data_IF_493744351503
#
_entry.id   IF_493744351503
#
_cell.length_a   1.000
_cell.length_b   1.000
_cell.length_c   1.000
_cell.angle_alpha   90.00
_cell.angle_beta   90.00
_cell.angle_gamma   90.00
#
_symmetry.space_group_name_H-M   'P 1'
#
loop_
_entity.id
_entity.type
_entity.pdbx_description
1 polymer ?
#
# COMPACT_ATOMS: atom_id res chain seq x y z
N UNK A 1 5.89 -13.91 17.90
CA UNK A 1 4.46 -13.52 17.58
C UNK A 1 4.35 -12.52 16.41
N UNK A 2 3.37 -12.84 15.99
CA UNK A 2 3.48 -11.96 14.49
C UNK A 2 3.37 -10.65 14.09
N UNK A 3 4.48 -10.31 13.93
CA UNK A 3 4.33 -8.52 13.47
C UNK A 3 2.78 -8.37 13.55
N UNK A 4 2.01 -7.70 14.29
CA UNK A 4 0.84 -7.01 13.56
C UNK A 4 1.02 -5.47 14.12
N UNK A 5 0.84 -4.85 12.16
CA UNK A 5 0.80 -3.09 12.37
C UNK A 5 -0.33 -2.64 12.36
N UNK A 6 -0.88 -2.51 12.95
CA UNK A 6 -2.70 -2.09 12.71
C UNK A 6 -2.94 -0.63 12.95
N UNK A 7 -1.87 0.11 12.88
CA UNK A 7 -2.46 1.56 13.25
C UNK A 7 -1.34 2.79 12.48
N UNK A 8 -2.10 3.57 11.97
CA UNK A 8 -1.38 4.85 11.02
C UNK A 8 -1.55 4.01 9.17
N UNK A 9 -0.48 4.27 8.78
CA UNK A 9 -0.77 4.25 7.06
C UNK A 9 -1.10 2.76 6.81
N UNK A 10 -0.75 1.83 7.59
CA UNK A 10 -0.41 0.74 8.13
C UNK A 10 -2.12 -0.07 7.78
N UNK A 11 -3.20 0.87 8.45
CA UNK A 11 -4.39 0.30 7.89
C UNK A 11 -5.53 0.88 6.32
N UNK A 12 -4.35 1.09 5.86
CA UNK A 12 -4.47 1.50 3.80
C UNK A 12 -4.27 0.72 3.18
N UNK A 13 -3.62 -0.65 3.74
CA UNK A 13 -2.62 -1.31 2.72
C UNK A 13 -1.53 -1.04 2.18
N UNK A 14 -1.07 0.07 2.97
CA UNK A 14 0.21 0.19 2.48
C UNK A 14 1.11 0.28 3.76
N UNK A 15 2.59 0.09 2.64
CA UNK A 15 3.96 -0.03 3.87
C UNK A 15 4.34 1.08 4.35
N UNK A 16 4.26 1.83 5.76
CA UNK A 16 4.95 2.58 5.77
C UNK A 16 6.38 2.51 6.35
N UNK A 17 7.15 2.56 5.07
CA UNK A 17 8.80 2.96 5.41
C UNK A 17 9.30 3.49 6.75
N UNK A 18 9.35 4.88 6.33
CA UNK A 18 9.43 5.76 7.35
C UNK A 18 9.45 5.46 8.99
N UNK A 19 8.36 4.56 9.02
CA UNK A 19 7.58 4.73 10.26
C UNK A 19 8.88 3.44 10.39
N UNK A 20 8.71 2.32 10.11
CA UNK A 20 9.82 1.19 10.11
C UNK A 20 11.46 1.54 10.53
N UNK A 21 11.84 2.51 9.95
CA UNK A 21 13.24 3.29 9.53
C UNK A 21 13.05 4.49 11.24
N UNK A 22 11.71 4.24 11.58
CA UNK A 22 12.00 5.71 12.55
C UNK A 22 12.32 7.20 12.03
N UNK A 23 12.62 7.29 10.30
CA UNK A 23 12.73 8.33 9.64
C UNK A 23 11.65 9.44 9.48
N UNK A 24 11.86 10.98 9.63
CA UNK A 24 10.97 11.63 9.43
C UNK A 24 10.47 11.22 7.68
N UNK A 25 8.82 11.94 7.05
CA UNK A 25 8.46 11.47 6.19
C UNK A 25 9.54 11.98 4.93
N UNK A 26 10.00 13.72 5.21
CA UNK A 26 10.87 14.34 4.18
C UNK A 26 12.22 13.99 4.34
N UNK A 27 12.70 12.80 5.34
CA UNK A 27 14.25 12.60 5.66
C UNK A 27 15.14 12.68 3.68
N UNK A 28 16.21 12.56 3.25
CA UNK A 28 17.13 12.34 2.80
C UNK A 28 17.42 11.58 2.70
N UNK A 29 18.23 10.67 1.45
CA UNK A 29 18.98 9.65 1.56
C UNK A 29 19.91 9.46 2.25
N UNK A 30 20.58 10.41 2.89
CA UNK A 30 21.94 10.06 3.94
C UNK A 30 21.50 9.95 5.08
N UNK A 31 20.32 10.82 5.31
CA UNK A 31 19.50 10.44 6.77
C UNK A 31 19.35 8.76 6.51
N UNK A 32 18.58 8.45 5.77
CA UNK A 32 17.88 7.33 6.26
C UNK A 32 19.00 6.21 5.85
N UNK A 33 20.19 6.48 4.79
CA UNK A 33 21.22 5.84 5.44
C UNK A 33 22.04 5.24 6.39
N UNK A 34 22.15 7.00 7.61
CA UNK A 34 22.42 7.02 8.99
C UNK A 34 21.69 6.27 9.59
N UNK A 35 20.98 6.00 9.65
CA UNK A 35 19.70 5.26 10.71
C UNK A 35 19.30 4.47 10.29
N UNK A 36 18.98 3.66 9.03
CA UNK A 36 19.55 2.30 9.18
C UNK A 36 20.93 1.51 8.96
N UNK A 37 21.71 1.97 8.90
CA UNK A 37 23.11 1.26 9.94
C UNK A 37 23.28 1.55 11.25
N UNK A 38 22.08 2.45 12.00
CA UNK A 38 22.07 2.32 13.30
C UNK A 38 21.46 1.26 14.09
N UNK A 39 20.29 0.66 13.22
CA UNK A 39 19.16 -0.08 13.35
C UNK A 39 20.24 -1.41 13.24
N UNK A 40 20.78 -1.57 11.71
CA UNK A 40 21.25 -3.12 11.53
C UNK A 40 22.31 -3.25 12.73
N UNK A 41 22.89 -2.36 13.18
CA UNK A 41 24.01 -2.71 14.05
C UNK A 41 23.53 -3.14 15.55
N UNK A 42 22.17 -2.81 15.68
CA UNK A 42 21.47 -3.08 16.83
C UNK A 42 20.84 -4.51 16.77
N UNK A 43 20.19 -4.63 15.35
CA UNK A 43 19.75 -5.98 15.19
C UNK A 43 20.08 -7.09 14.17
N UNK A 44 21.88 -7.24 14.06
CA UNK A 44 22.76 -7.56 13.41
C UNK A 44 22.99 -9.03 14.20
N UNK A 45 22.55 -10.16 14.24
CA UNK A 45 23.34 -11.41 15.13
C UNK A 45 24.76 -11.22 15.59
N UNK A 46 25.55 -10.63 14.60
CA UNK A 46 27.31 -10.36 14.92
C UNK A 46 27.43 -9.49 15.56
N UNK A 47 26.79 -7.91 15.64
CA UNK A 47 27.37 -6.80 16.37
C UNK A 47 26.01 -6.47 17.50
N UNK A 48 24.73 -6.76 17.36
CA UNK A 48 23.86 -7.41 18.25
C UNK A 48 24.39 -7.26 19.88
N UNK A 49 23.47 -6.49 20.72
CA UNK A 49 24.14 -6.64 22.49
C UNK A 49 22.94 -7.54 22.92
N UNK A 50 21.80 -8.20 21.80
CA UNK A 50 20.59 -8.70 21.97
C UNK A 50 21.10 -10.07 22.73
N UNK A 51 20.47 -10.39 24.05
CA UNK A 51 20.73 -11.51 25.06
C UNK A 51 19.36 -12.67 24.86
N UNK A 52 19.51 -13.46 24.47
CA UNK A 52 18.32 -14.59 24.43
C UNK A 52 17.78 -15.04 23.15
N UNK A 53 17.70 -16.00 23.10
CA UNK A 53 17.27 -16.96 22.00
C UNK A 53 15.97 -16.07 21.12
N UNK A 54 14.96 -15.86 22.21
CA UNK A 54 13.60 -15.23 21.51
C UNK A 54 13.91 -13.94 20.92
N UNK A 55 14.50 -12.91 21.75
CA UNK A 55 14.88 -11.59 21.17
C UNK A 55 16.35 -11.73 19.81
N UNK A 56 17.13 -12.39 19.56
CA UNK A 56 17.66 -13.05 18.30
C UNK A 56 16.62 -13.32 17.40
N UNK A 57 15.83 -14.25 17.95
CA UNK A 57 14.93 -14.51 16.74
C UNK A 57 13.95 -13.04 16.23
N UNK A 58 13.18 -12.36 17.25
CA UNK A 58 12.62 -11.04 17.00
C UNK A 58 13.60 -10.39 15.91
N UNK A 59 15.12 -10.25 16.42
CA UNK A 59 15.59 -8.91 15.89
C UNK A 59 16.09 -9.73 14.58
N UNK A 60 15.94 -10.63 13.81
CA UNK A 60 16.69 -11.60 12.88
C UNK A 60 15.20 -10.91 11.78
N UNK A 61 13.66 -11.60 12.70
CA UNK A 61 12.65 -10.99 12.02
C UNK A 61 12.55 -9.55 11.51
N UNK A 62 12.43 -8.79 12.86
CA UNK A 62 12.88 -7.44 12.47
C UNK A 62 13.71 -6.81 11.37
N UNK A 63 14.86 -7.44 11.71
CA UNK A 63 15.72 -6.59 9.96
C UNK A 63 15.25 -7.34 8.70
N UNK A 64 14.94 -8.82 8.54
CA UNK A 64 14.97 -9.15 7.44
C UNK A 64 13.85 -9.19 6.83
N UNK A 65 12.43 -8.86 7.57
CA UNK A 65 11.13 -8.79 7.02
C UNK A 65 10.74 -7.13 6.95
N UNK A 66 11.29 -6.23 7.82
CA UNK A 66 10.65 -4.62 7.83
C UNK A 66 11.88 -4.25 7.60
N UNK A 67 13.20 -4.17 8.17
CA UNK A 67 14.12 -3.14 8.21
C UNK A 67 14.85 -2.61 6.53
N UNK A 68 15.23 -4.13 6.24
CA UNK A 68 16.59 -4.05 5.07
C UNK A 68 15.22 -3.76 3.51
N UNK A 69 13.81 -4.50 3.64
CA UNK A 69 12.90 -4.30 2.58
C UNK A 69 12.89 -2.09 2.90
N UNK A 70 12.61 -2.25 3.80
CA UNK A 70 12.42 -0.68 4.26
C UNK A 70 13.74 0.40 3.78
N UNK A 71 14.77 -0.09 3.79
CA UNK A 71 15.64 0.29 3.34
C UNK A 71 16.12 0.50 1.74
N UNK A 72 15.99 -0.51 1.64
CA UNK A 72 15.64 -1.03 -0.32
C UNK A 72 14.65 0.19 -1.05
N UNK A 73 13.63 0.06 -0.54
CA UNK A 73 12.72 1.14 -1.03
C UNK A 73 12.98 2.28 -0.63
N UNK A 74 14.14 3.09 0.57
CA UNK A 74 13.99 4.37 0.56
C UNK A 74 15.37 4.87 0.64
N UNK A 75 16.81 3.80 -0.11
CA UNK A 75 17.92 3.75 -0.30
C UNK A 75 17.60 4.78 -1.90
N UNK A 76 17.43 4.03 -2.67
CA UNK A 76 16.80 4.21 -4.13
C UNK A 76 16.31 4.65 -4.98
N UNK A 77 16.31 5.98 -5.36
CA UNK A 77 15.81 7.37 -5.65
C UNK A 77 14.89 6.97 -6.25
N UNK A 78 14.77 6.01 -7.43
CA UNK A 78 13.07 5.86 -8.43
C UNK A 78 12.45 5.38 -7.13
N UNK A 79 12.93 4.16 -6.57
CA UNK A 79 12.20 3.26 -5.81
C UNK A 79 11.07 4.61 -4.54
N UNK A 80 12.56 5.33 -4.02
CA UNK A 80 11.77 6.51 -3.00
C UNK A 80 10.88 7.60 -3.81
N UNK A 81 11.31 7.91 -4.79
CA UNK A 81 10.15 8.72 -6.00
C UNK A 81 8.88 8.59 -5.25
N UNK A 82 8.35 6.89 -6.62
CA UNK A 82 7.34 6.40 -6.46
C UNK A 82 6.37 6.41 -5.08
N UNK A 83 7.15 5.93 -3.74
CA UNK A 83 7.23 5.63 -2.96
C UNK A 83 6.23 7.06 -2.09
N UNK A 84 7.38 7.90 -2.57
CA UNK A 84 6.82 9.48 -1.79
C UNK A 84 5.27 9.68 -2.49
N UNK A 85 5.31 9.79 -4.19
CA UNK A 85 3.96 10.12 -4.69
C UNK A 85 3.17 9.91 -4.36
N UNK A 86 3.25 7.88 -3.65
CA UNK A 86 1.70 7.80 -3.42
C UNK A 86 1.56 7.97 -2.04
N UNK A 87 2.52 8.69 -1.07
CA UNK A 87 2.33 9.45 0.47
C UNK A 87 1.66 10.16 0.22
N UNK A 88 2.05 11.22 -0.71
CA UNK A 88 1.40 12.67 -1.02
C UNK A 88 -0.08 12.46 -1.67
N UNK A 89 -0.32 11.52 -2.02
CA UNK A 89 -1.70 11.37 -2.56
C UNK A 89 -2.95 10.85 -1.64
N UNK A 90 -2.13 9.94 -0.60
CA UNK A 90 -2.47 9.36 0.87
C UNK A 90 -3.06 10.57 1.54
N UNK A 91 -1.87 11.32 1.65
CA UNK A 91 -1.87 12.93 2.25
C UNK A 91 -2.99 13.50 2.00
N UNK A 92 -3.13 13.86 0.40
CA UNK A 92 -4.17 14.24 -0.06
C UNK A 92 -5.69 13.75 0.07
N UNK A 93 -5.46 12.88 0.10
CA UNK A 93 -6.96 12.31 0.40
C UNK A 93 -7.50 12.21 1.96
N UNK A 94 -6.55 12.15 2.97
CA UNK A 94 -6.76 12.61 3.91
C UNK A 94 -7.50 13.76 4.71
N UNK A 95 -6.24 14.89 3.60
CA UNK A 95 -6.82 16.23 4.11
C UNK A 95 -8.43 16.47 3.39
N UNK A 96 -8.59 15.81 2.21
CA UNK A 96 -10.01 16.46 1.32
C UNK A 96 -10.81 15.58 2.05
N UNK A 97 -11.19 14.57 2.86
CA UNK A 97 -11.61 13.91 3.54
C UNK A 97 -11.99 14.47 4.52
N UNK A 98 -13.41 14.94 4.66
CA UNK A 98 -13.73 15.09 6.54
C UNK A 98 -13.79 13.89 7.53
N UNK A 99 -13.20 12.68 6.92
CA UNK A 99 -13.13 11.57 7.68
C UNK A 99 -12.85 12.07 8.90
N UNK A 100 -13.18 11.16 10.17
CA UNK A 100 -12.56 11.08 11.59
C UNK A 100 -11.56 10.08 11.42
N UNK A 101 -9.97 10.44 11.34
CA UNK A 101 -8.93 9.72 11.80
C UNK A 101 -9.48 9.26 13.19
N UNK A 102 -9.54 7.70 13.21
CA UNK A 102 -9.47 7.61 14.51
C UNK A 102 -7.65 7.19 15.42
N UNK A 103 -7.66 8.12 16.06
CA UNK A 103 -6.32 8.06 16.87
C UNK A 103 -6.10 7.37 17.94
N UNK A 104 -5.29 6.70 18.12
CA UNK A 104 -5.14 5.45 19.17
C UNK A 104 -3.88 6.08 20.39
N UNK A 105 -2.97 7.20 19.65
CA UNK A 105 -2.05 7.76 20.99
C UNK A 105 -1.99 8.92 21.16
N UNK A 106 -1.93 9.20 22.03
CA UNK A 106 -1.56 10.34 22.74
C UNK A 106 -0.59 11.77 21.92
N UNK A 107 0.70 11.38 21.18
CA UNK A 107 1.31 11.72 20.05
C UNK A 107 0.50 12.25 19.28
N UNK A 108 -0.09 11.48 18.50
CA UNK A 108 -0.72 11.82 17.15
C UNK A 108 -1.90 12.34 17.94
N UNK A 109 -2.70 12.75 18.79
CA UNK A 109 -3.62 13.67 19.29
C UNK A 109 -2.88 15.05 19.78
N UNK A 110 -1.68 15.19 20.26
CA UNK A 110 -0.83 16.35 20.76
C UNK A 110 -0.38 16.71 19.05
N UNK A 111 0.28 15.59 18.31
CA UNK A 111 0.72 16.82 16.83
C UNK A 111 -0.89 17.32 16.14
N UNK A 112 -1.96 16.60 16.27
CA UNK A 112 -3.25 16.83 15.30
C UNK A 112 -3.40 18.25 15.47
N UNK A 113 -3.42 18.99 16.80
CA UNK A 113 -3.56 20.10 17.31
C UNK A 113 -2.63 20.84 17.15
N UNK A 114 -1.07 20.81 17.35
CA UNK A 114 -0.26 21.72 17.26
C UNK A 114 -0.27 22.72 17.12
N UNK A 115 0.22 23.61 16.98
CA UNK A 115 0.53 25.42 15.98
C UNK A 115 1.60 25.00 14.93
N UNK A 116 2.97 24.22 15.74
CA UNK A 116 4.29 24.25 14.54
C UNK A 116 4.01 22.44 14.01
N UNK A 117 3.26 22.01 13.53
CA UNK A 117 4.02 20.94 13.15
C UNK A 117 5.14 20.32 12.73
N UNK A 118 5.98 20.81 12.01
CA UNK A 118 6.86 20.17 11.13
C UNK A 118 8.13 19.42 12.44
N UNK A 119 8.35 20.84 13.15
CA UNK A 119 9.22 20.88 14.56
C UNK A 119 9.06 19.53 15.79
N UNK A 120 7.29 19.77 16.14
CA UNK A 120 7.15 18.49 17.15
C UNK A 120 7.37 17.14 16.31
N UNK A 121 6.69 17.10 15.22
CA UNK A 121 6.68 15.78 14.47
C UNK A 121 8.26 15.28 14.57
N UNK A 122 9.27 16.28 13.93
CA UNK A 122 10.59 15.36 13.86
C UNK A 122 11.20 15.58 15.08
N UNK A 123 11.22 16.73 16.53
CA UNK A 123 11.48 16.22 17.77
C UNK A 123 11.25 14.54 18.52
N UNK A 124 9.59 14.56 17.90
CA UNK A 124 8.84 13.30 18.21
C UNK A 124 9.62 11.77 17.69
N UNK A 125 9.79 12.15 16.24
CA UNK A 125 10.42 10.88 15.56
C UNK A 125 12.10 10.82 16.29
N UNK A 126 12.86 11.93 16.55
CA UNK A 126 13.87 12.11 16.96
C UNK A 126 13.74 11.39 18.22
N UNK A 127 12.86 11.65 19.31
CA UNK A 127 13.10 10.88 20.82
C UNK A 127 12.70 9.33 20.65
N UNK A 128 11.80 9.05 19.59
CA UNK A 128 11.21 7.63 19.24
C UNK A 128 12.62 6.54 19.05
N UNK A 129 13.06 7.89 18.16
CA UNK A 129 14.34 6.87 17.21
C UNK A 129 15.53 6.00 18.46
N UNK A 130 15.65 6.95 19.21
CA UNK A 130 16.78 6.72 20.49
C UNK A 130 16.25 5.12 21.18
N UNK A 131 14.85 5.01 21.09
CA UNK A 131 14.38 3.82 22.02
C UNK A 131 13.63 2.77 21.12
N UNK A 132 13.03 3.01 19.76
CA UNK A 132 12.36 2.10 18.73
C UNK A 132 12.55 0.41 19.30
N UNK A 133 14.14 0.25 19.56
CA UNK A 133 14.72 -1.06 19.10
C UNK A 133 15.22 -1.62 20.62
N UNK A 134 15.15 -0.56 21.38
CA UNK A 134 15.22 -1.08 23.05
C UNK A 134 14.81 -2.29 23.65
N UNK A 135 13.55 -2.41 23.51
CA UNK A 135 12.67 -3.66 23.52
C UNK A 135 12.18 -4.22 22.67
N UNK A 136 12.65 -5.13 22.25
CA UNK A 136 12.65 -5.65 20.77
C UNK A 136 10.52 -6.30 20.43
N UNK A 137 10.09 -6.75 21.71
CA UNK A 137 8.76 -7.20 21.78
C UNK A 137 7.91 -6.05 21.97
N UNK A 138 8.32 -4.71 21.71
CA UNK A 138 7.67 -3.34 21.09
C UNK A 138 7.70 -2.90 20.49
N UNK A 139 8.61 -3.16 19.56
CA UNK A 139 8.86 -2.66 17.78
C UNK A 139 7.92 -2.61 17.07
N UNK A 140 7.20 -3.95 17.11
CA UNK A 140 5.95 -3.38 16.49
C UNK A 140 4.61 -2.69 16.83
N UNK A 141 4.66 -2.12 18.13
CA UNK A 141 3.83 -0.98 18.82
C UNK A 141 4.40 0.44 18.56
N UNK A 142 5.57 0.31 19.02
CA UNK A 142 6.15 1.78 18.42
C UNK A 142 6.58 1.70 17.11
N UNK A 143 6.59 0.83 16.20
CA UNK A 143 6.46 1.53 14.44
C UNK A 143 5.05 1.46 14.32
N UNK A 144 3.81 0.86 14.86
CA UNK A 144 2.51 1.61 14.20
C UNK A 144 2.32 2.56 15.06
N UNK A 145 2.67 3.18 16.08
CA UNK A 145 2.52 4.74 16.35
C UNK A 145 3.42 5.69 16.01
N UNK A 146 4.48 5.23 15.34
CA UNK A 146 5.62 6.19 14.60
C UNK A 146 4.33 6.62 12.92
N UNK A 147 3.97 4.95 12.68
CA UNK A 147 2.92 5.47 11.13
C UNK A 147 1.76 6.03 12.03
N UNK A 148 1.05 6.12 13.10
CA UNK A 148 0.02 7.01 13.23
C UNK A 148 0.46 8.47 13.12
N UNK A 149 1.88 9.13 13.20
CA UNK A 149 2.49 10.06 14.07
C UNK A 149 2.63 10.97 12.31
N UNK A 150 3.18 9.66 10.92
CA UNK A 150 3.07 9.85 9.85
C UNK A 150 1.71 10.28 8.71
N UNK A 151 0.72 9.87 9.56
CA UNK A 151 -0.74 9.76 9.17
C UNK A 151 -1.31 11.46 9.47
N UNK A 152 -1.03 11.49 10.88
CA UNK A 152 -1.39 12.74 11.27
C UNK A 152 -0.54 13.92 10.29
N UNK A 153 0.81 13.75 10.21
CA UNK A 153 1.91 14.67 9.87
C UNK A 153 1.01 15.10 7.99
N UNK A 154 0.61 13.72 7.41
CA UNK A 154 0.34 14.03 6.07
C UNK A 154 -1.01 14.93 5.71
N UNK A 155 -1.82 14.43 6.60
CA UNK A 155 -3.20 15.18 7.05
C UNK A 155 -3.11 16.45 7.09
N UNK A 156 -2.68 16.84 7.92
CA UNK A 156 -2.33 18.48 8.14
C UNK A 156 -1.49 18.85 7.11
N UNK A 157 -0.48 18.58 6.43
CA UNK A 157 0.34 19.06 5.45
C UNK A 157 -0.60 19.28 3.94
N UNK A 158 -1.22 18.56 4.18
CA UNK A 158 -2.11 18.25 2.99
C UNK A 158 -2.96 19.18 2.89
N UNK A 159 -3.90 20.03 4.20
CA UNK A 159 -4.77 20.68 4.52
C UNK A 159 -4.05 22.33 4.68
N UNK A 160 -2.71 22.59 4.80
CA UNK A 160 -2.00 24.03 4.76
C UNK A 160 -1.82 23.80 3.41
N UNK A 161 -1.42 22.70 2.30
CA UNK A 161 -1.45 23.34 0.99
C UNK A 161 -2.64 23.90 0.26
N UNK A 162 -3.76 23.41 0.64
CA UNK A 162 -5.41 23.89 0.42
C UNK A 162 -5.30 25.62 0.98
N UNK A 163 -4.68 26.23 1.45
CA UNK A 163 -4.61 27.82 1.98
C UNK A 163 -2.77 28.34 1.20
N UNK A 164 -3.16 28.17 0.10
CA UNK A 164 -2.27 28.84 -0.29
C UNK A 164 -3.18 29.89 -1.05
N UNK A 165 -3.03 31.39 -0.94
CA UNK A 165 -3.67 32.40 -1.96
C UNK A 165 -4.21 32.20 -2.77
N UNK A 166 -5.05 31.40 -3.70
CA UNK A 166 -5.56 31.63 -5.33
C UNK A 166 -5.30 33.82 -5.29
N UNK A 167 -5.00 33.96 -6.53
CA UNK A 167 -4.71 35.21 -6.47
C UNK A 167 -6.68 35.46 -7.01
N UNK A 168 -7.26 36.49 -6.55
CA UNK A 168 -8.73 36.86 -7.19
C UNK A 168 -8.74 36.28 -8.58
N UNK A 169 -9.46 35.59 -9.18
CA UNK A 169 -9.88 35.50 -10.47
C UNK A 169 -11.21 36.54 -10.47
N UNK A 170 -10.98 37.34 -11.33
CA UNK A 170 -11.51 38.96 -11.86
C UNK A 170 -12.81 38.14 -12.51
N UNK A 171 -13.92 38.36 -11.44
CA UNK A 171 -14.99 38.34 -12.60
C UNK A 171 -15.18 38.90 -13.61
N UNK A 172 -15.80 38.55 -14.73
CA UNK A 172 -15.89 39.86 -15.90
C UNK A 172 -17.75 40.51 -15.65
N UNK A 173 -17.35 41.95 -16.11
CA UNK A 173 -18.80 42.44 -15.76
C UNK A 173 -19.82 42.18 -16.35
N UNK A 174 -21.25 41.97 -15.75
CA UNK A 174 -22.46 41.97 -16.47
C UNK A 174 -22.31 42.70 -16.98
N UNK A 175 -23.42 42.62 -18.21
CA UNK A 175 -24.42 43.17 -19.37
C UNK A 175 -25.58 42.80 -19.38
N UNK A 176 -26.43 43.34 -18.28
CA UNK A 176 -27.53 42.70 -19.01
C UNK A 176 -28.20 42.64 -20.22
N UNK A 177 -28.94 41.59 -21.05
CA UNK A 177 -29.85 41.76 -21.57
C UNK A 177 -30.69 40.52 -22.23
N UNK A 178 -31.79 39.47 -21.95
CA UNK A 178 -32.38 39.11 -22.12
C UNK A 178 -33.35 37.81 -21.23
N UNK A 179 -34.34 37.65 -21.42
CA UNK A 179 -34.80 36.55 -20.49
C UNK A 179 -34.81 34.91 -20.34
N UNK A 180 -34.04 34.36 -19.48
CA UNK A 180 -33.51 33.13 -19.75
C UNK A 180 -34.71 32.11 -20.20
N UNK A 181 -34.50 31.41 -21.05
CA UNK A 181 -35.62 29.97 -20.91
C UNK A 181 -34.87 29.09 -19.72
N UNK A 182 -35.92 28.51 -19.69
CA UNK A 182 -35.79 27.46 -18.81
C UNK A 182 -34.75 26.68 -18.77
N UNK A 183 -33.48 26.12 -17.48
CA UNK A 183 -32.36 25.60 -17.45
C UNK A 183 -32.85 23.82 -17.64
N UNK A 184 -32.08 23.78 -18.46
CA UNK A 184 -31.91 22.03 -18.58
C UNK A 184 -31.87 21.21 -17.42
N UNK A 185 -32.58 20.30 -17.01
CA UNK A 185 -32.38 20.05 -16.00
C UNK A 185 -30.87 19.51 -15.56
N UNK A 186 -30.65 19.34 -14.20
CA UNK A 186 -29.31 19.16 -13.53
C UNK A 186 -28.97 18.43 -13.87
N UNK A 187 -27.77 17.88 -14.30
CA UNK A 187 -26.76 16.23 -14.56
C UNK A 187 -27.26 15.62 -13.29
N UNK A 188 -27.71 14.27 -13.54
CA UNK A 188 -27.50 13.36 -12.33
C UNK A 188 -25.91 13.72 -11.61
N UNK A 189 -26.41 13.31 -9.89
CA UNK A 189 -25.19 13.61 -9.30
C UNK A 189 -24.43 12.20 -10.07
N UNK A 190 -23.39 12.35 -10.08
CA UNK A 190 -22.33 11.32 -10.19
C UNK A 190 -22.45 10.41 -8.82
N UNK A 191 -22.63 9.30 -9.03
CA UNK A 191 -22.36 8.86 -7.56
C UNK A 191 -20.81 8.58 -7.23
N UNK A 192 -20.96 8.36 -5.87
CA UNK A 192 -19.29 8.61 -5.24
C UNK A 192 -18.31 7.23 -5.84
N UNK A 193 -18.83 6.15 -6.39
CA UNK A 193 -18.50 5.34 -7.43
C UNK A 193 -17.83 5.28 -8.59
N UNK A 194 -18.79 6.57 -9.32
CA UNK A 194 -18.73 6.91 -10.77
C UNK A 194 -17.49 7.88 -10.65
N UNK A 195 -17.30 8.75 -9.84
CA UNK A 195 -16.32 9.26 -9.52
C UNK A 195 -15.01 9.13 -9.41
N UNK A 196 -14.83 8.13 -8.09
CA UNK A 196 -13.70 6.99 -8.10
C UNK A 196 -13.00 6.10 -9.56
N UNK A 197 -14.43 5.46 -10.46
CA UNK A 197 -13.94 5.35 -11.78
C UNK A 197 -13.82 6.28 -12.67
N UNK A 198 -14.23 7.38 -12.95
CA UNK A 198 -13.56 8.25 -13.59
C UNK A 198 -12.33 8.81 -13.49
N UNK A 199 -11.56 8.77 -12.31
CA UNK A 199 -10.41 9.26 -11.72
C UNK A 199 -9.40 8.34 -12.14
N UNK A 200 -9.84 7.03 -11.79
CA UNK A 200 -9.20 5.80 -11.98
C UNK A 200 -8.74 5.93 -13.55
N UNK A 201 -10.17 5.83 -14.37
CA UNK A 201 -9.82 5.88 -15.94
C UNK A 201 -8.77 7.04 -17.10
N UNK A 202 -8.75 8.23 -15.68
CA UNK A 202 -7.37 8.98 -16.13
C UNK A 202 -6.41 8.80 -15.90
N UNK A 203 -6.36 8.47 -14.60
CA UNK A 203 -4.90 7.46 -14.47
C UNK A 203 -4.77 6.69 -14.74
N UNK A 204 -5.25 5.39 -15.82
CA UNK A 204 -4.71 4.49 -16.45
C UNK A 204 -4.38 5.35 -18.23
N UNK A 205 -5.14 6.29 -17.84
CA UNK A 205 -5.01 6.86 -19.77
C UNK A 205 -3.52 7.42 -19.52
N UNK A 206 -3.06 8.02 -18.23
CA UNK A 206 -2.00 8.46 -18.18
C UNK A 206 -0.47 7.58 -17.58
N UNK A 207 -1.07 6.02 -17.64
CA UNK A 207 -0.29 5.06 -17.23
C UNK A 207 0.11 4.91 -15.90
N UNK A 208 -0.56 5.46 -14.74
CA UNK A 208 -0.44 5.90 -13.66
C UNK A 208 -1.05 3.83 -12.87
N UNK A 209 -0.87 2.85 -13.04
CA UNK A 209 -1.20 1.73 -12.80
C UNK A 209 -1.66 1.39 -11.51
N UNK A 210 -0.63 1.96 -10.76
CA UNK A 210 -1.06 2.10 -9.31
C UNK A 210 -2.20 2.28 -8.50
N UNK A 211 -1.97 3.97 -8.95
CA UNK A 211 -3.06 4.46 -8.27
C UNK A 211 -4.28 4.50 -9.02
N UNK A 212 -4.98 4.07 -10.19
CA UNK A 212 -6.09 3.45 -10.89
C UNK A 212 -6.55 2.60 -10.05
N UNK A 213 -5.64 1.79 -9.38
CA UNK A 213 -6.36 0.34 -8.54
C UNK A 213 -6.53 1.28 -7.22
N UNK A 214 -5.78 1.88 -6.49
CA UNK A 214 -6.23 2.56 -5.16
C UNK A 214 -7.73 3.61 -5.50
N UNK A 215 -8.00 3.86 -6.83
CA UNK A 215 -9.58 4.58 -6.63
C UNK A 215 -10.66 3.45 -7.03
N UNK A 216 -10.02 2.68 -7.80
CA UNK A 216 -10.95 1.58 -7.80
C UNK A 216 -11.43 0.91 -7.06
N UNK A 217 -10.25 0.16 -6.09
CA UNK A 217 -10.62 -0.46 -4.59
C UNK A 217 -11.26 0.31 -3.49
N UNK A 218 -11.40 1.73 -4.01
CA UNK A 218 -12.19 2.76 -2.63
C UNK A 218 -13.47 2.54 -3.45
N UNK A 219 -13.73 2.60 -4.61
CA UNK A 219 -14.91 2.70 -5.49
C UNK A 219 -15.66 1.14 -5.18
N UNK A 220 -14.80 -0.37 -4.71
CA UNK A 220 -15.06 -1.34 -4.12
C UNK A 220 -15.84 -1.59 -3.33
N UNK A 221 -15.25 -0.28 -1.83
CA UNK A 221 -15.45 -0.41 -0.73
C UNK A 221 -17.08 0.14 -0.52
N UNK A 222 -17.20 0.74 -1.72
CA UNK A 222 -18.45 1.68 -1.40
C UNK A 222 -19.71 0.74 -2.43
N UNK A 223 -19.34 0.14 -3.43
CA UNK A 223 -20.13 -1.11 -4.34
C UNK A 223 -19.11 -2.14 -4.47
N UNK A 224 -19.42 -3.46 -3.38
CA UNK A 224 -18.40 -4.22 -3.67
C UNK A 224 -18.76 -5.40 -4.48
N UNK A 225 -19.82 -5.18 -5.24
CA UNK A 225 -20.44 -5.69 -6.91
C UNK A 225 -20.68 -5.08 -7.52
N UNK A 226 -19.28 -4.22 -8.27
CA UNK A 226 -19.65 -3.71 -8.83
C UNK A 226 -18.41 -4.09 -10.10
N UNK A 227 -18.70 -4.46 -11.41
CA UNK A 227 -18.38 -4.89 -12.51
C UNK A 227 -17.07 -4.48 -13.24
N UNK A 228 -17.66 -3.33 -13.89
CA UNK A 228 -16.95 -2.26 -13.83
C UNK A 228 -15.58 -2.02 -13.16
N UNK A 229 -15.46 -1.78 -12.37
CA UNK A 229 -14.40 -1.56 -10.80
C UNK A 229 -13.52 -2.80 -11.09
N UNK A 230 -13.70 -3.63 -10.89
CA UNK A 230 -12.82 -4.99 -11.61
C UNK A 230 -12.55 -5.23 -12.98
N UNK A 231 -13.33 -5.07 -13.68
CA UNK A 231 -12.67 -4.70 -15.39
C UNK A 231 -11.50 -3.66 -15.39
N UNK A 232 -11.67 -2.53 -14.76
CA UNK A 232 -10.94 -1.46 -14.64
C UNK A 232 -9.56 -1.92 -13.92
N UNK A 233 -9.41 -2.80 -12.86
CA UNK A 233 -8.54 -2.73 -11.88
C UNK A 233 -7.72 -3.99 -12.82
N UNK A 234 -8.03 -4.97 -13.86
CA UNK A 234 -7.78 -5.59 -14.62
C UNK A 234 -6.77 -5.06 -15.65
N UNK A 235 -7.42 -3.85 -16.19
CA UNK A 235 -6.92 -3.10 -16.96
C UNK A 235 -5.48 -2.27 -16.51
N UNK A 236 -5.59 -2.32 -15.52
CA UNK A 236 -4.22 -1.94 -14.81
C UNK A 236 -3.26 -2.88 -14.31
N UNK A 237 -3.79 -3.98 -13.93
CA UNK A 237 -3.20 -5.17 -13.49
C UNK A 237 -1.78 -5.06 -15.34
N UNK A 238 -2.81 -5.42 -16.38
CA UNK A 238 -2.42 -5.26 -17.52
C UNK A 238 -1.30 -4.49 -18.02
N UNK A 239 -1.51 -2.99 -17.63
CA UNK A 239 -0.88 -2.33 -17.28
C UNK A 239 0.70 -2.46 -17.27
N UNK A 240 0.65 -3.29 -15.83
CA UNK A 240 1.83 -3.46 -15.00
C UNK A 240 2.51 -5.34 -15.47
N UNK A 241 1.58 -5.52 -16.79
CA UNK A 241 2.03 -7.18 -16.78
C UNK A 241 2.23 -7.79 -15.86
N UNK A 242 1.00 -7.70 -15.04
CA UNK A 242 0.66 -8.89 -14.13
C UNK A 242 -0.53 -9.62 -14.61
N UNK A 243 -0.64 -10.20 -15.98
CA UNK A 243 -1.44 -11.43 -16.70
C UNK A 243 -2.33 -12.04 -15.62
N UNK A 244 -1.76 -12.71 -15.03
CA UNK A 244 -2.61 -13.51 -13.92
C UNK A 244 -3.59 -13.05 -12.73
N UNK A 245 -3.05 -11.53 -12.60
CA UNK A 245 -3.86 -10.97 -11.64
C UNK A 245 -5.06 -10.27 -12.20
N UNK A 246 -4.89 -9.70 -13.59
CA UNK A 246 -5.36 -9.28 -14.43
C UNK A 246 -6.99 -9.89 -14.74
N UNK A 247 -6.11 -11.40 -15.22
CA UNK A 247 -7.35 -12.63 -15.35
C UNK A 247 -8.61 -13.00 -14.42
N UNK A 248 -7.68 -12.78 -13.58
CA UNK A 248 -8.33 -13.25 -11.74
C UNK A 248 -9.82 -11.95 -11.91
N UNK A 249 -9.22 -10.69 -11.84
CA UNK A 249 -10.47 -9.74 -12.12
C UNK A 249 -10.71 -9.34 -13.09
N UNK A 250 -10.63 -9.76 -14.32
CA UNK A 250 -11.98 -10.26 -15.54
C UNK A 250 -12.74 -11.09 -15.44
N UNK A 251 -12.16 -12.57 -14.98
CA UNK A 251 -13.29 -13.74 -14.19
C UNK A 251 -14.57 -12.79 -13.36
N UNK A 252 -13.90 -12.00 -11.97
CA UNK A 252 -14.68 -11.61 -11.71
C UNK A 252 -15.56 -10.40 -12.13
N UNK A 253 -15.64 -9.69 -12.78
CA UNK A 253 -16.07 -8.55 -13.68
C UNK A 253 -17.38 -9.90 -14.09
N UNK A 254 -16.75 -10.57 -15.07
CA UNK A 254 -17.77 -11.61 -15.87
C UNK A 254 -18.71 -12.29 -14.53
N UNK A 255 -18.63 -12.41 -13.79
CA UNK A 255 -19.22 -13.20 -12.76
C UNK A 255 -20.64 -12.36 -12.50
N UNK A 256 -20.08 -10.79 -12.14
CA UNK A 256 -21.13 -10.21 -11.37
C UNK A 256 -21.57 -9.09 -13.04
N UNK A 257 -21.11 -9.06 -14.05
CA UNK A 257 -22.06 -8.89 -15.18
C UNK A 257 -21.25 -9.76 -16.76
N UNK A 258 -22.22 -10.65 -16.76
CA UNK A 258 -21.69 -11.37 -17.93
C UNK A 258 -21.68 -10.76 -19.32
N UNK A 259 -22.20 -9.39 -19.46
CA UNK A 259 -21.82 -8.54 -20.87
C UNK A 259 -21.36 -7.54 -20.54
N UNK A 260 -20.34 -7.63 -19.67
CA UNK A 260 -18.88 -6.55 -19.55
C UNK A 260 -18.07 -6.06 -20.53
N UNK A 261 -17.71 -5.50 -21.06
CA UNK A 261 -17.45 -5.40 -22.53
C UNK A 261 -16.19 -5.00 -22.84
N UNK A 262 -15.07 -4.72 -21.23
CA UNK A 262 -14.58 -4.86 -20.93
C UNK A 262 -13.15 -6.22 -21.03
N UNK A 263 -14.09 -6.96 -20.18
CA UNK A 263 -13.65 -8.20 -19.64
C UNK A 263 -14.26 -8.88 -20.52
N UNK A 264 -15.23 -9.43 -21.51
CA UNK A 264 -14.84 -9.91 -22.87
C UNK A 264 -14.21 -9.73 -24.04
N UNK A 265 -13.75 -8.15 -24.40
CA UNK A 265 -12.82 -7.85 -25.22
C UNK A 265 -11.19 -8.59 -24.54
N UNK A 266 -11.13 -8.12 -23.35
CA UNK A 266 -9.65 -8.36 -23.28
C UNK A 266 -9.13 -9.80 -22.68
N UNK A 267 -10.11 -10.47 -22.10
CA UNK A 267 -9.89 -11.41 -21.18
C UNK A 267 -9.65 -12.64 -22.22
N UNK A 268 -10.05 -13.11 -23.09
CA UNK A 268 -9.34 -13.91 -24.04
C UNK A 268 -7.44 -13.70 -24.43
N UNK A 269 -7.46 -12.23 -24.90
CA UNK A 269 -6.12 -11.94 -24.78
C UNK A 269 -5.31 -12.00 -23.96
N UNK A 270 -5.76 -11.95 -22.43
CA UNK A 270 -5.00 -12.25 -21.28
C UNK A 270 -5.03 -13.80 -21.76
N UNK A 271 -6.26 -14.36 -21.27
CA UNK A 271 -5.75 -15.86 -21.48
C UNK A 271 -4.71 -17.19 -22.51
N UNK A 272 -4.29 -15.86 -23.89
CA UNK A 272 -4.04 -16.34 -25.23
C UNK A 272 -2.65 -16.11 -24.42
N UNK A 273 -2.07 -15.06 -23.52
CA UNK A 273 -1.02 -14.26 -24.22
C UNK A 273 -0.27 -15.61 -22.34
N UNK A 274 -1.11 -16.18 -21.80
CA UNK A 274 -0.71 -17.06 -20.50
C UNK A 274 -0.78 -18.07 -20.87
N UNK A 275 -0.61 -18.77 -22.35
CA UNK A 275 -0.99 -20.10 -23.01
C UNK A 275 -2.60 -20.79 -22.45
N UNK A 276 -2.81 -20.17 -22.13
CA UNK A 276 -4.44 -20.68 -21.48
C UNK A 276 -5.36 -21.19 -22.62
N UNK A 277 -5.23 -22.54 -22.99
CA UNK A 277 -6.47 -22.87 -23.89
C UNK A 277 -8.18 -22.60 -23.26
N UNK A 278 -8.78 -22.14 -24.55
CA UNK A 278 -10.86 -22.37 -23.44
C UNK A 278 -10.68 -23.58 -23.63
N UNK A 279 -11.09 -24.45 -22.51
CA UNK A 279 -11.79 -25.48 -22.06
C UNK A 279 -11.02 -26.23 -21.09
N UNK A 280 -10.87 -25.57 -20.05
CA UNK A 280 -10.96 -26.18 -18.92
C UNK A 280 -11.61 -25.84 -17.63
N UNK A 281 -12.72 -25.73 -18.08
CA UNK A 281 -13.55 -25.20 -16.54
C UNK A 281 -13.27 -27.15 -15.73
N UNK A 282 -12.76 -26.74 -15.31
CA UNK A 282 -13.15 -27.70 -13.70
C UNK A 282 -12.72 -26.92 -12.35
N UNK A 283 -13.70 -26.25 -11.97
CA UNK A 283 -14.22 -26.55 -10.68
C UNK A 283 -14.06 -28.03 -10.14
N UNK A 284 -13.04 -28.35 -8.99
CA UNK A 284 -12.66 -28.97 -8.20
C UNK A 284 -12.96 -28.76 -7.05
N UNK A 285 -14.00 -28.36 -6.41
CA UNK A 285 -14.21 -28.06 -4.66
C UNK A 285 -14.60 -30.06 -4.53
N UNK A 286 -13.93 -30.26 -4.02
CA UNK A 286 -13.96 -31.26 -2.79
C UNK A 286 -12.72 -31.62 -2.04
N UNK A 287 -12.44 -31.76 -0.79
CA UNK A 287 -13.06 -32.19 -0.02
C UNK A 287 -12.30 -31.94 1.53
N UNK A 288 -13.72 -32.25 2.60
CA UNK A 288 -13.05 -32.47 3.66
C UNK A 288 -13.15 -33.47 4.22
N UNK A 289 -12.15 -34.10 5.54
CA UNK A 289 -12.06 -35.00 6.86
C UNK A 289 -12.11 -36.51 5.82
N UNK A 290 -11.15 -37.22 6.89
CA UNK A 290 -10.96 -39.05 6.65
C UNK A 290 -9.66 -39.24 7.08
N UNK A 291 -9.54 -39.63 8.39
CA UNK A 291 -8.64 -40.73 8.80
C UNK A 291 -7.89 -41.81 7.69
N UNK A 292 -6.48 -42.10 7.81
CA UNK A 292 -6.53 -44.02 8.24
C UNK A 292 -4.72 -43.45 7.92
N UNK A 293 -3.89 -43.50 8.55
CA UNK A 293 -2.34 -44.48 8.53
C UNK A 293 -3.12 -46.21 8.89
N UNK A 294 -2.83 -47.31 8.34
CA UNK A 294 -1.14 -47.18 8.79
C UNK A 294 0.04 -48.02 7.93
N UNK A 295 1.09 -48.25 8.05
CA UNK A 295 2.16 -49.39 8.20
C UNK A 295 2.62 -49.64 6.33
N UNK A 296 3.10 -50.35 5.92
CA UNK A 296 4.92 -50.53 6.23
C UNK A 296 5.77 -51.09 5.29
N UNK A 297 7.34 -50.54 5.56
CA UNK A 297 8.58 -51.59 5.11
C UNK A 297 8.65 -51.75 3.39
N UNK A 298 9.75 -51.46 2.95
CA UNK A 298 10.97 -50.84 3.16
C UNK A 298 12.24 -51.10 1.60
N UNK A 299 13.65 -50.93 2.56
CA UNK A 299 14.28 -51.39 1.39
C UNK A 299 14.77 -50.50 0.25
N UNK A 300 16.15 -49.98 0.02
CA UNK A 300 17.26 -49.99 0.88
C UNK A 300 18.50 -48.81 0.04
N UNK A 301 19.34 -48.83 0.98
CA UNK A 301 20.48 -47.60 0.33
C UNK A 301 21.54 -48.08 -0.26
N UNK A 302 22.23 -47.39 -0.76
CA UNK A 302 23.32 -47.97 -1.24
C UNK A 302 23.80 -47.04 -2.57
N UNK A 303 25.37 -46.56 -2.89
CA UNK A 303 26.30 -46.12 -3.86
C UNK A 303 26.31 -44.61 -3.46
N UNK A 304 27.67 -44.25 -3.35
CA UNK A 304 28.53 -43.99 -3.67
C UNK A 304 29.56 -43.17 -4.37
N UNK A 305 29.90 -42.33 -3.95
CA UNK A 305 31.90 -41.87 -3.35
C UNK A 305 32.40 -42.09 -5.04
N UNK A 306 32.79 -41.67 -5.27
CA UNK A 306 33.80 -41.82 -6.33
C UNK A 306 34.40 -40.09 -6.92
N UNK A 307 35.75 -40.00 -6.98
CA UNK A 307 36.27 -38.59 -7.57
C UNK A 307 36.84 -37.52 -7.26
N UNK A 308 37.57 -36.80 -6.63
CA UNK A 308 39.09 -36.90 -6.82
C UNK A 308 39.97 -36.56 -8.23
N UNK A 309 40.76 -35.16 -8.08
CA UNK A 309 41.62 -34.86 -9.17
C UNK A 309 41.86 -33.82 -8.56
N UNK A 310 43.42 -33.50 -8.18
CA UNK A 310 44.61 -32.63 -8.56
C UNK A 310 45.13 -32.53 -9.62
N UNK A 311 45.25 -31.04 -9.73
CA UNK A 311 46.78 -30.56 -9.77
C UNK A 311 46.59 -29.14 -9.82
#
# INVERSE_FOLDING_TARGET
>A
MPLKLDCGLFKYDFIDYHAILCVPIDADAKEVRKRYLKIARRLHPDSSTVVGETDKQIAHELLSKLVNPAYEKLSVERNRAEYTLVLSQIGKRLGQASASVDLNTDLAKELAIAPNIDLLYKNQITKIATTQFDELQQASRIISQISELNLVYLMRKSGQLIIQPQLPNASPPRTNLAPPTPPPPPPKEDSAVEQYVRRAQTLLQKNQFALAKVELQDALRLEPRNSRCHSLIAMAYLGENQLRMAKIHFDNALKLNPQDKLALEWKPKVDKALGIKPGATQVNSSSNHGDKQPDKSGSGGLFGGLFGGKK
#
